data_IF_985643406906
#
_entry.id   IF_985643406906
#
_cell.length_a   1.000
_cell.length_b   1.000
_cell.length_c   1.000
_cell.angle_alpha   90.00
_cell.angle_beta   90.00
_cell.angle_gamma   90.00
#
_symmetry.space_group_name_H-M   'P 1'
#
loop_
_entity.id
_entity.type
_entity.pdbx_description
1 polymer ?
#
# COMPACT_ATOMS: atom_id res chain seq x y z
N UNK A 1 -4.39 -12.52 18.24
CA UNK A 1 -5.16 -12.11 18.85
C UNK A 1 -6.51 -11.62 17.99
N UNK A 2 -7.74 -11.73 18.54
CA UNK A 2 -8.71 -12.03 17.84
C UNK A 2 -9.88 -10.90 18.19
N UNK A 3 -9.72 -9.40 17.80
CA UNK A 3 -11.65 -8.56 18.05
C UNK A 3 -12.01 -8.54 16.92
N UNK A 4 -13.49 -8.39 17.54
CA UNK A 4 -14.59 -8.02 16.73
C UNK A 4 -15.53 -7.21 17.53
N UNK A 5 -15.98 -6.53 17.01
CA UNK A 5 -16.62 -5.38 17.26
C UNK A 5 -18.08 -6.08 17.65
N UNK A 6 -18.83 -5.32 18.78
CA UNK A 6 -20.32 -5.89 18.71
C UNK A 6 -21.60 -5.35 17.63
N UNK A 7 -20.93 -3.95 16.80
CA UNK A 7 -21.54 -3.45 15.63
C UNK A 7 -21.96 -4.48 14.52
N UNK A 8 -22.57 -4.97 14.37
CA UNK A 8 -22.59 -5.23 12.18
C UNK A 8 -23.25 -4.95 11.77
N UNK A 9 -22.91 -4.30 10.55
CA UNK A 9 -23.86 -3.46 9.59
C UNK A 9 -23.07 -4.44 8.15
N UNK A 10 -24.90 -4.78 7.91
CA UNK A 10 -24.92 -5.71 6.87
C UNK A 10 -24.39 -6.90 6.65
N UNK A 11 -24.10 -7.29 7.69
CA UNK A 11 -23.84 -8.74 8.35
C UNK A 11 -22.39 -9.35 8.53
N UNK A 12 -21.32 -7.53 8.27
CA UNK A 12 -20.36 -7.70 8.64
C UNK A 12 -20.15 -7.49 9.88
N UNK A 13 -18.77 -7.71 10.37
CA UNK A 13 -18.42 -6.78 12.26
C UNK A 13 -17.78 -4.94 11.60
N UNK A 14 -18.22 -4.35 12.28
CA UNK A 14 -17.67 -3.11 11.82
C UNK A 14 -16.24 -2.83 11.60
N UNK A 15 -15.58 -3.39 12.91
CA UNK A 15 -14.34 -3.23 13.11
C UNK A 15 -13.74 -5.06 13.40
N UNK A 16 -12.82 -5.62 12.38
CA UNK A 16 -12.54 -7.19 12.82
C UNK A 16 -10.70 -6.53 13.10
N UNK A 17 -9.98 -7.38 14.00
CA UNK A 17 -9.06 -7.47 13.94
C UNK A 17 -8.45 -8.15 14.60
N UNK A 18 -7.34 -9.25 13.87
CA UNK A 18 -6.85 -11.00 13.84
C UNK A 18 -5.45 -10.77 12.95
N UNK A 19 -4.89 -10.70 14.33
CA UNK A 19 -3.02 -11.35 14.17
C UNK A 19 -2.90 -12.44 13.87
N UNK A 20 -2.05 -12.78 13.03
CA UNK A 20 -1.67 -14.38 13.51
C UNK A 20 -1.23 -14.81 14.51
N UNK A 21 -1.15 -15.83 14.83
CA UNK A 21 -1.19 -16.81 16.20
C UNK A 21 0.02 -18.50 15.62
N UNK A 22 0.71 -18.60 16.16
CA UNK A 22 1.77 -19.49 15.95
C UNK A 22 1.21 -20.51 17.21
N UNK A 23 0.19 -21.57 16.31
CA UNK A 23 0.24 -22.77 16.74
C UNK A 23 0.17 -24.17 16.52
N UNK A 24 0.96 -24.79 17.67
CA UNK A 24 1.61 -25.90 17.41
C UNK A 24 3.15 -26.01 16.10
N UNK A 25 3.84 -24.97 16.70
CA UNK A 25 5.05 -24.71 15.77
C UNK A 25 4.55 -23.80 14.12
N UNK A 26 3.53 -23.90 13.83
CA UNK A 26 3.03 -23.45 12.25
C UNK A 26 2.47 -21.69 12.78
N UNK A 27 2.92 -21.04 11.78
CA UNK A 27 2.35 -19.60 11.96
C UNK A 27 0.90 -19.41 10.90
N UNK A 28 -0.67 -19.10 12.06
CA UNK A 28 -1.47 -19.53 11.25
C UNK A 28 -1.71 -18.22 10.94
N UNK A 29 -2.10 -17.65 9.90
CA UNK A 29 -2.30 -15.97 9.23
C UNK A 29 -3.38 -15.86 9.98
N UNK A 30 -3.57 -14.65 10.60
CA UNK A 30 -4.50 -14.08 10.74
C UNK A 30 -5.63 -12.94 9.84
N UNK A 31 -6.90 -13.90 9.86
CA UNK A 31 -7.71 -13.45 8.65
C UNK A 31 -8.54 -12.92 9.05
N UNK A 32 -8.50 -11.67 9.16
CA UNK A 32 -9.59 -10.07 9.28
C UNK A 32 -10.26 -10.38 8.35
N UNK A 33 -11.99 -10.16 9.10
CA UNK A 33 -13.72 -9.87 7.89
C UNK A 33 -14.21 -8.53 8.28
N UNK A 34 -14.42 -7.73 7.91
CA UNK A 34 -15.00 -6.79 7.96
C UNK A 34 -15.04 -5.54 7.10
N UNK A 35 -16.11 -4.19 8.07
CA UNK A 35 -16.15 -2.88 7.26
C UNK A 35 -14.66 -2.14 7.72
N UNK A 36 -14.15 -2.34 8.18
CA UNK A 36 -12.37 -2.16 8.96
C UNK A 36 -12.03 -3.22 9.15
N UNK A 37 -10.79 -3.96 8.75
CA UNK A 37 -10.22 -5.24 8.73
C UNK A 37 -8.71 -4.81 9.03
N UNK A 38 -8.22 -5.69 9.97
CA UNK A 38 -6.91 -5.56 10.19
C UNK A 38 -6.35 -6.95 10.41
N UNK A 39 -5.07 -7.25 9.82
CA UNK A 39 -4.55 -8.45 10.10
C UNK A 39 -4.04 -8.61 8.95
N UNK A 40 -2.83 -10.24 8.97
CA UNK A 40 -1.84 -10.67 8.15
C UNK A 40 -2.98 -10.26 6.60
N UNK A 41 -4.24 -11.45 6.95
CA UNK A 41 -4.62 -11.33 5.37
C UNK A 41 -6.30 -10.70 6.14
N UNK A 42 -6.23 -9.62 5.39
CA UNK A 42 -7.72 -8.34 5.51
C UNK A 42 -8.00 -8.34 4.66
N UNK A 43 -9.75 -8.71 4.69
CA UNK A 43 -10.97 -8.21 3.72
C UNK A 43 -11.58 -6.96 4.49
N UNK A 44 -11.83 -6.03 4.20
CA UNK A 44 -11.88 -4.66 4.37
C UNK A 44 -13.19 -4.04 3.35
N UNK A 45 -14.43 -3.67 3.53
CA UNK A 45 -15.47 -3.13 2.47
C UNK A 45 -14.68 -1.75 2.05
N UNK A 46 -14.56 -0.92 3.59
CA UNK A 46 -14.01 0.37 3.37
C UNK A 46 -12.36 0.31 3.82
N UNK A 47 -11.79 -0.04 4.69
CA UNK A 47 -10.49 -0.36 5.12
C UNK A 47 -10.08 -1.32 5.17
N UNK A 48 -8.83 -1.97 4.79
CA UNK A 48 -8.07 -3.03 4.72
C UNK A 48 -6.63 -2.92 4.89
N UNK A 49 -6.09 -3.04 6.09
CA UNK A 49 -4.82 -3.09 6.49
C UNK A 49 -4.21 -4.35 7.22
N UNK A 50 -2.66 -4.77 6.12
CA UNK A 50 -2.34 -6.19 6.47
C UNK A 50 -1.25 -6.46 5.68
N UNK A 51 -0.76 -7.61 5.62
CA UNK A 51 0.16 -7.96 5.06
C UNK A 51 -0.50 -8.28 3.67
N UNK A 52 -1.64 -8.83 3.28
CA UNK A 52 -2.53 -8.80 1.82
C UNK A 52 -3.51 -8.08 2.48
N UNK A 53 -4.28 -7.28 2.01
CA UNK A 53 -4.89 -6.54 1.99
C UNK A 53 -6.28 -6.35 0.81
N UNK A 54 -7.65 -6.46 0.95
CA UNK A 54 -8.36 -6.17 -0.12
C UNK A 54 -9.40 -5.81 0.12
N UNK A 55 -9.76 -4.44 -0.10
CA UNK A 55 -10.43 -3.61 -0.15
C UNK A 55 -11.19 -1.94 -0.80
N UNK A 56 -12.03 -1.34 -0.51
CA UNK A 56 -12.05 0.14 -0.51
C UNK A 56 -10.76 1.06 -0.99
N UNK A 57 -10.43 1.12 0.51
CA UNK A 57 -8.72 1.64 0.77
C UNK A 57 -8.01 0.12 1.37
N UNK A 58 -7.33 -0.02 0.82
CA UNK A 58 -6.08 -1.39 1.60
C UNK A 58 -4.73 -0.72 1.31
N UNK A 59 -3.80 -0.93 2.22
CA UNK A 59 -2.76 -0.54 3.20
C UNK A 59 -2.22 -1.68 3.52
N UNK A 60 -1.07 -2.34 2.26
CA UNK A 60 -0.29 -3.51 3.19
C UNK A 60 0.99 -3.80 2.14
N UNK A 61 1.42 -4.91 2.36
CA UNK A 61 2.30 -5.32 1.33
C UNK A 61 2.43 -5.76 -0.06
N UNK A 62 1.05 -6.58 0.20
CA UNK A 62 -0.17 -6.83 -1.44
C UNK A 62 -1.52 -6.02 -1.14
N UNK A 63 -1.61 -5.24 -1.98
CA UNK A 63 -3.04 -4.71 -1.41
C UNK A 63 -3.85 -4.38 -3.00
N UNK A 64 -5.03 -5.07 -2.86
CA UNK A 64 -5.93 -5.02 -4.15
C UNK A 64 -7.18 -4.05 -3.37
N UNK A 65 -7.50 -3.04 -4.37
CA UNK A 65 -9.00 -2.22 -4.06
C UNK A 65 -9.31 -1.02 -4.94
N UNK A 66 -9.55 -0.09 -4.51
CA UNK A 66 -10.34 1.29 -5.41
C UNK A 66 -8.96 2.13 -5.16
N UNK A 67 -8.69 2.25 -4.27
CA UNK A 67 -6.95 2.96 -3.38
C UNK A 67 -6.41 2.11 -2.64
N UNK A 68 -5.25 1.73 -3.51
CA UNK A 68 -4.32 0.83 -2.76
C UNK A 68 -2.59 1.42 -2.32
N UNK A 69 -2.29 0.95 -1.34
CA UNK A 69 -0.87 1.45 -0.94
C UNK A 69 -0.43 0.73 -0.73
N UNK A 70 0.95 0.21 -1.44
CA UNK A 70 1.01 -1.73 -1.05
C UNK A 70 2.55 -1.38 -1.78
N UNK A 71 3.56 -2.90 -1.48
CA UNK A 71 5.17 -2.98 -1.70
C UNK A 71 4.17 -3.44 -3.36
N UNK A 72 3.37 -4.34 -3.50
CA UNK A 72 2.63 -4.57 -4.36
C UNK A 72 0.96 -4.16 -4.77
N UNK A 73 0.23 -3.05 -5.31
CA UNK A 73 -0.62 -2.08 -5.32
C UNK A 73 -1.47 -2.30 -6.28
N UNK A 74 -2.13 -2.85 -6.40
CA UNK A 74 -3.47 -3.25 -7.60
C UNK A 74 -4.67 -2.29 -7.32
N UNK A 75 -5.35 -1.67 -8.30
CA UNK A 75 -6.38 -1.21 -7.99
C UNK A 75 -7.04 -0.11 -9.11
N UNK A 76 -8.03 1.01 -8.64
CA UNK A 76 -8.32 2.18 -9.59
C UNK A 76 -6.82 2.88 -9.40
N UNK A 77 -6.49 3.60 -8.55
CA UNK A 77 -5.68 4.40 -7.64
C UNK A 77 -4.87 3.62 -7.16
N UNK A 78 -3.73 3.24 -7.69
CA UNK A 78 -2.64 2.43 -7.37
C UNK A 78 -1.35 2.84 -6.63
N UNK A 79 -0.56 3.03 -5.84
CA UNK A 79 0.60 4.00 -5.00
C UNK A 79 1.40 2.54 -4.58
N UNK A 80 2.91 2.83 -4.61
CA UNK A 80 3.19 1.50 -4.65
C UNK A 80 4.67 1.29 -5.33
N UNK A 81 5.77 -0.06 -4.59
CA UNK A 81 6.47 -0.35 -5.35
C UNK A 81 6.63 -1.16 -6.78
N UNK A 82 5.69 -1.55 -7.13
CA UNK A 82 5.14 -2.60 -7.87
C UNK A 82 3.02 -1.61 -8.06
N UNK A 83 2.78 -1.10 -8.95
CA UNK A 83 1.65 -0.65 -9.06
C UNK A 83 1.20 -0.47 -10.33
N UNK A 84 -0.44 -0.94 -10.50
CA UNK A 84 -0.95 -1.69 -11.67
C UNK A 84 -2.64 -0.86 -11.15
N UNK A 85 -3.34 -0.22 -12.06
CA UNK A 85 -3.94 0.18 -11.93
C UNK A 85 -4.90 1.14 -13.41
N UNK A 86 -5.69 2.39 -13.55
CA UNK A 86 -6.44 3.58 -14.17
C UNK A 86 -4.95 3.97 -14.13
N UNK A 87 -4.75 4.90 -12.41
CA UNK A 87 -3.76 5.45 -12.46
C UNK A 87 -2.88 4.98 -11.60
N UNK A 88 -1.55 4.38 -11.37
CA UNK A 88 -0.32 4.22 -10.83
C UNK A 88 0.65 4.79 -10.60
N UNK A 89 1.05 5.51 -9.67
CA UNK A 89 2.72 5.84 -8.99
C UNK A 89 3.48 4.85 -8.06
N UNK A 90 4.79 4.86 -8.62
CA UNK A 90 5.57 3.47 -7.93
C UNK A 90 6.82 3.86 -8.37
N UNK A 91 7.98 2.63 -7.87
CA UNK A 91 9.02 2.50 -9.02
C UNK A 91 8.49 1.68 -10.21
N UNK A 92 7.87 0.42 -10.41
CA UNK A 92 7.13 0.22 -11.52
C UNK A 92 5.88 0.00 -11.97
N UNK A 93 5.46 1.41 -12.64
CA UNK A 93 3.83 1.36 -12.54
C UNK A 93 3.75 0.82 -14.01
N UNK A 94 2.52 0.55 -13.92
CA UNK A 94 1.58 0.22 -15.26
C UNK A 94 0.02 0.69 -15.09
N UNK A 95 -0.07 0.81 -15.85
CA UNK A 95 -2.08 1.36 -16.05
C UNK A 95 -2.00 1.71 -17.53
N UNK A 96 -3.78 2.07 -16.78
CA UNK A 96 -4.20 2.05 -18.25
C UNK A 96 -4.25 3.75 -18.68
N UNK A 97 -3.86 4.82 -18.13
CA UNK A 97 -4.60 6.11 -18.40
C UNK A 97 -3.33 6.59 -18.33
N UNK A 98 -2.52 6.59 -16.84
CA UNK A 98 -2.01 7.32 -16.13
C UNK A 98 -0.65 6.88 -15.26
N UNK A 99 1.01 6.47 -15.71
CA UNK A 99 1.70 5.81 -14.69
C UNK A 99 2.85 7.10 -14.56
N UNK A 100 3.06 6.89 -13.58
CA UNK A 100 4.21 7.75 -12.80
C UNK A 100 5.43 6.84 -12.13
N UNK A 101 6.62 6.83 -12.45
CA UNK A 101 7.39 5.95 -11.62
C UNK A 101 9.01 6.05 -12.24
N UNK A 102 9.68 4.82 -11.68
CA UNK A 102 10.93 4.78 -12.03
C UNK A 102 10.65 4.23 -13.85
N UNK A 103 10.43 2.85 -13.60
CA UNK A 103 9.47 2.23 -14.55
C UNK A 103 7.72 2.53 -15.00
N UNK A 104 7.72 3.01 -15.74
CA UNK A 104 5.96 4.39 -16.35
C UNK A 104 5.73 3.04 -17.26
N UNK A 105 4.57 2.79 -17.60
CA UNK A 105 3.45 2.02 -18.76
C UNK A 105 2.10 2.61 -18.68
N UNK A 106 2.18 3.14 -19.71
CA UNK A 106 0.48 3.49 -19.72
C UNK A 106 0.37 3.76 -21.23
N UNK A 107 -1.62 3.51 -21.20
CA UNK A 107 -1.64 3.99 -23.28
C UNK A 107 -1.43 5.14 -23.24
N UNK A 108 -2.22 6.26 -22.30
CA UNK A 108 -1.57 7.28 -22.57
C UNK A 108 -1.01 8.36 -22.12
N UNK A 109 -0.72 8.89 -20.77
CA UNK A 109 0.29 9.49 -20.14
C UNK A 109 1.58 8.62 -19.18
N UNK A 110 2.91 8.72 -19.72
CA UNK A 110 4.34 8.05 -18.52
C UNK A 110 4.60 9.40 -18.38
N UNK A 111 5.48 9.24 -17.14
CA UNK A 111 6.22 9.92 -16.62
C UNK A 111 7.30 9.39 -15.91
N UNK A 112 8.38 9.35 -16.01
CA UNK A 112 9.63 8.51 -15.43
C UNK A 112 10.75 8.34 -16.20
N UNK A 113 11.46 7.52 -15.19
CA UNK A 113 12.96 7.23 -16.06
C UNK A 113 13.08 6.52 -17.29
N UNK A 114 12.47 5.47 -17.06
CA UNK A 114 11.66 4.80 -18.17
C UNK A 114 9.85 4.89 -18.94
N UNK A 115 9.79 5.67 -19.45
CA UNK A 115 8.47 5.70 -20.04
C UNK A 115 8.11 5.47 -21.33
N UNK A 116 6.80 4.34 -21.03
CA UNK A 116 6.13 4.06 -22.72
C UNK A 116 4.43 4.28 -22.72
N UNK A 117 4.24 5.16 -23.52
CA UNK A 117 2.68 5.83 -23.48
C UNK A 117 3.13 6.72 -24.55
N UNK A 118 1.53 6.90 -25.14
CA UNK A 118 1.46 8.00 -26.24
C UNK A 118 1.90 9.59 -26.36
N UNK A 119 1.62 9.85 -24.91
CA UNK A 119 2.58 10.64 -24.16
C UNK A 119 3.67 10.44 -22.93
N UNK A 120 4.92 10.24 -23.45
CA UNK A 120 5.99 9.99 -23.07
C UNK A 120 7.32 10.75 -22.08
N UNK A 121 6.80 11.53 -21.07
CA UNK A 121 7.80 12.52 -20.73
C UNK A 121 7.82 13.91 -21.82
N UNK A 122 6.21 13.96 -22.19
CA UNK A 122 6.41 15.53 -23.10
C UNK A 122 5.94 16.33 -22.13
N UNK A 123 5.59 17.36 -22.83
CA UNK A 123 4.84 18.94 -21.99
C UNK A 123 3.78 18.54 -21.88
N UNK A 124 2.65 17.88 -22.64
CA UNK A 124 1.25 16.94 -22.67
C UNK A 124 0.89 16.23 -21.22
N UNK A 125 1.76 15.33 -21.22
CA UNK A 125 1.79 14.64 -19.90
C UNK A 125 2.76 15.40 -19.09
N UNK A 126 2.76 15.80 -18.65
CA UNK A 126 3.38 16.95 -17.47
C UNK A 126 2.66 18.20 -17.19
N UNK A 127 1.79 18.75 -18.30
CA UNK A 127 0.53 19.20 -17.95
C UNK A 127 -0.39 18.21 -16.91
N UNK A 128 -0.70 17.41 -17.74
CA UNK A 128 -1.60 16.24 -17.22
C UNK A 128 -1.39 15.66 -15.09
N UNK A 129 -0.06 15.36 -15.61
CA UNK A 129 0.47 15.75 -14.13
C UNK A 129 -0.10 16.36 -13.24
N UNK A 130 0.64 17.56 -13.74
CA UNK A 130 0.79 19.19 -12.97
C UNK A 130 -1.25 19.32 -12.37
N UNK A 131 -2.18 19.07 -13.03
CA UNK A 131 -3.50 18.99 -13.06
C UNK A 131 -4.41 17.99 -12.08
N UNK A 132 -3.03 17.02 -12.17
CA UNK A 132 -4.06 15.84 -11.53
C UNK A 132 -3.73 15.93 -10.02
N UNK A 133 -4.89 15.97 -9.22
CA UNK A 133 -5.01 15.62 -7.87
C UNK A 133 -4.41 14.53 -7.04
N UNK A 134 -4.83 13.28 -7.72
CA UNK A 134 -3.93 12.26 -7.36
C UNK A 134 -2.32 11.96 -7.59
N UNK A 135 -1.63 12.79 -8.39
CA UNK A 135 -0.19 12.54 -9.07
C UNK A 135 0.24 13.77 -8.02
N UNK A 136 -0.46 14.91 -7.77
CA UNK A 136 0.18 15.84 -6.65
C UNK A 136 -0.20 15.50 -5.09
N UNK A 137 -1.07 14.62 -4.97
CA UNK A 137 -0.88 13.85 -3.60
C UNK A 137 0.05 12.95 -3.18
N UNK A 138 0.62 11.93 -4.84
CA UNK A 138 1.54 10.80 -4.55
C UNK A 138 2.84 11.90 -4.43
N UNK A 139 3.18 12.43 -5.17
CA UNK A 139 4.15 13.74 -5.32
C UNK A 139 4.53 14.57 -4.05
N UNK A 140 3.20 14.93 -3.18
CA UNK A 140 3.63 15.49 -1.93
C UNK A 140 4.17 14.11 -0.64
N UNK A 141 3.72 12.89 -0.99
CA UNK A 141 3.89 11.65 -0.37
C UNK A 141 5.02 11.07 -0.64
N UNK A 142 5.77 11.16 -1.59
CA UNK A 142 6.80 10.62 -2.25
C UNK A 142 7.92 11.76 -1.77
N UNK A 143 7.65 13.05 -2.01
CA UNK A 143 8.68 13.84 -1.86
C UNK A 143 8.79 14.40 -0.14
N UNK A 144 7.88 14.04 0.60
CA UNK A 144 7.98 13.83 1.96
C UNK A 144 8.12 12.23 2.68
N UNK A 145 8.51 11.47 1.49
CA UNK A 145 8.45 10.20 2.34
C UNK A 145 10.06 10.07 3.12
N UNK A 146 10.82 10.88 2.67
CA UNK A 146 12.68 10.77 3.38
C UNK A 146 12.54 10.98 4.94
N UNK A 147 11.44 12.05 4.72
CA UNK A 147 10.78 11.83 6.70
C UNK A 147 9.88 10.81 6.97
N UNK A 148 9.10 10.17 5.93
CA UNK A 148 8.13 8.72 6.98
C UNK A 148 9.07 7.84 6.85
N UNK A 149 9.98 7.42 6.06
CA UNK A 149 10.93 6.73 5.93
C UNK A 149 11.85 6.66 7.13
N UNK A 150 12.24 7.74 7.91
CA UNK A 150 13.69 8.09 8.82
C UNK A 150 12.47 7.44 10.26
N UNK A 151 11.13 7.67 10.12
CA UNK A 151 10.31 7.72 11.77
C UNK A 151 9.75 6.48 11.26
N UNK A 152 9.31 5.61 10.02
CA UNK A 152 9.43 4.23 10.12
C UNK A 152 10.93 3.42 10.30
N UNK A 153 11.78 3.66 10.16
CA UNK A 153 13.06 2.92 10.44
C UNK A 153 13.39 3.62 12.01
N UNK A 154 12.91 4.28 12.67
CA UNK A 154 13.13 4.91 13.84
C UNK A 154 12.76 3.17 14.59
N UNK A 155 11.63 3.08 14.55
CA UNK A 155 11.62 1.70 16.01
C UNK A 155 12.22 0.63 15.09
N UNK A 156 12.13 -0.01 14.09
CA UNK A 156 13.01 -1.01 13.42
C UNK A 156 14.43 -0.96 14.06
N UNK A 157 15.15 0.55 13.79
CA UNK A 157 17.01 0.82 14.54
C UNK A 157 16.73 0.06 16.24
N UNK A 158 15.69 0.63 16.62
CA UNK A 158 15.77 0.42 18.06
C UNK A 158 14.81 -0.47 18.44
N UNK A 159 14.53 -1.65 17.63
CA UNK A 159 14.67 -3.17 17.78
C UNK A 159 15.27 -3.62 17.62
N UNK A 160 16.39 -3.36 16.69
CA UNK A 160 17.58 -3.69 16.50
C UNK A 160 18.54 -3.63 17.59
N UNK A 161 18.82 -2.47 17.92
CA UNK A 161 19.85 -2.13 19.22
C UNK A 161 19.19 -2.65 20.52
N UNK A 162 18.20 -3.43 20.57
CA UNK A 162 17.13 -3.60 21.87
C UNK A 162 17.86 -5.44 21.44
N UNK A 163 17.66 -5.85 20.38
CA UNK A 163 18.27 -7.37 20.16
C UNK A 163 19.85 -7.48 20.10
N UNK A 164 20.46 -7.04 20.19
CA UNK A 164 22.21 -6.52 20.03
C UNK A 164 22.44 -6.35 21.49
N UNK A 165 21.35 -5.90 22.21
CA UNK A 165 21.87 -5.72 23.67
C UNK A 165 21.43 -7.26 24.97
N UNK A 166 20.63 -7.32 23.97
CA UNK A 166 19.97 -8.91 24.95
C UNK A 166 20.65 -10.13 24.23
N UNK A 167 21.75 -10.22 23.33
CA UNK A 167 22.61 -11.24 23.15
C UNK A 167 23.63 -10.92 23.61
N UNK A 168 24.27 -9.90 23.71
CA UNK A 168 25.76 -9.65 24.40
C UNK A 168 25.77 -10.20 25.87
N UNK A 169 25.44 -10.48 26.46
CA UNK A 169 24.71 -11.08 28.14
C UNK A 169 24.87 -12.50 28.01
N UNK A 170 26.32 -13.16 27.72
CA UNK A 170 26.90 -14.46 28.28
C UNK A 170 27.82 -14.88 28.13
#
# INVERSE_FOLDING_TARGET
MNYKSKMALLGLPFVHITTGEIVNGRHKRGVAKGWIAVGDISFGVLISIGGAAFGGIAIGGLSVGLISFAGLAIGLFALGGGAIGIMASGGGAIAWQAASGGFAMANEYAQGGVAIANHANDGIAKNYFENSSFFMLSRLIMENSRWFLLLLLLPVIQSLINKKKRGGSK
#
